data_IF_291708658792
#
_entry.id   IF_291708658792
#
_cell.length_a   1.000
_cell.length_b   1.000
_cell.length_c   1.000
_cell.angle_alpha   90.00
_cell.angle_beta   90.00
_cell.angle_gamma   90.00
#
_symmetry.space_group_name_H-M   'P 1'
#
loop_
_entity.id
_entity.type
_entity.pdbx_description
1 polymer ?
#
# COMPACT_ATOMS: atom_id res chain seq x y z
N UNK A 1 -0.88 -22.19 23.48
CA UNK A 1 -0.29 -23.69 23.92
C UNK A 1 0.45 -23.21 25.14
N UNK A 2 -0.29 -24.00 26.13
CA UNK A 2 0.35 -24.22 27.42
C UNK A 2 1.14 -25.73 27.54
N UNK A 3 2.42 -25.73 27.92
CA UNK A 3 2.66 -27.02 28.57
C UNK A 3 3.33 -27.49 29.82
N UNK A 4 1.96 -28.60 30.85
CA UNK A 4 2.24 -28.61 32.11
C UNK A 4 3.85 -28.80 32.23
N UNK A 5 4.46 -28.35 33.39
CA UNK A 5 6.14 -28.56 33.70
C UNK A 5 6.64 -29.82 33.59
N UNK A 6 6.03 -30.68 34.36
CA UNK A 6 6.29 -32.22 34.46
C UNK A 6 6.13 -33.14 33.05
N UNK A 7 5.64 -32.70 32.17
CA UNK A 7 5.58 -33.32 30.92
C UNK A 7 7.02 -32.66 29.73
N UNK A 8 7.69 -31.54 30.56
CA UNK A 8 8.53 -31.18 29.78
C UNK A 8 10.11 -31.91 29.97
N UNK A 9 10.12 -32.82 29.69
CA UNK A 9 11.75 -34.01 28.92
C UNK A 9 12.98 -33.37 29.59
N UNK A 10 13.03 -32.29 28.08
CA UNK A 10 14.63 -31.41 28.11
C UNK A 10 14.20 -30.00 28.17
N UNK A 11 15.17 -29.00 28.63
CA UNK A 11 14.82 -27.67 28.51
C UNK A 11 16.27 -27.04 27.85
N UNK A 12 16.82 -27.12 26.65
CA UNK A 12 17.20 -26.67 26.06
C UNK A 12 18.10 -24.73 26.21
N UNK A 13 18.93 -24.04 26.16
CA UNK A 13 18.64 -22.80 25.72
C UNK A 13 19.35 -23.17 24.72
N UNK A 14 18.58 -22.73 23.59
CA UNK A 14 18.71 -22.57 22.14
C UNK A 14 20.05 -21.25 22.31
N UNK A 15 20.85 -21.34 21.44
CA UNK A 15 21.29 -20.16 20.53
C UNK A 15 20.63 -19.05 20.10
N UNK A 16 20.22 -18.06 20.11
CA UNK A 16 19.77 -16.42 20.16
C UNK A 16 19.27 -16.91 18.34
N UNK A 17 18.19 -16.40 18.05
CA UNK A 17 17.50 -16.57 16.51
C UNK A 17 18.03 -15.66 16.14
N UNK A 18 18.45 -14.73 16.67
CA UNK A 18 19.42 -13.28 16.03
C UNK A 18 20.56 -13.48 15.27
N UNK A 19 20.80 -13.89 14.14
CA UNK A 19 22.39 -13.92 13.94
C UNK A 19 23.59 -13.01 14.24
N UNK A 20 24.09 -12.88 14.92
CA UNK A 20 25.29 -12.17 14.98
C UNK A 20 25.57 -11.11 13.96
N UNK A 21 25.87 -10.44 14.38
CA UNK A 21 26.49 -8.76 13.36
C UNK A 21 25.25 -8.46 12.18
N UNK A 22 24.08 -8.70 12.58
CA UNK A 22 23.03 -7.97 11.60
C UNK A 22 23.14 -6.58 11.16
N UNK A 23 24.12 -5.58 12.18
CA UNK A 23 24.25 -4.57 12.14
C UNK A 23 25.34 -4.33 11.21
N UNK A 24 26.51 -4.96 11.18
CA UNK A 24 27.69 -4.77 10.35
C UNK A 24 27.44 -4.42 9.07
N UNK A 25 26.55 -4.42 8.12
CA UNK A 25 26.02 -4.49 6.80
C UNK A 25 25.84 -3.34 6.47
N UNK A 26 25.23 -2.47 7.46
CA UNK A 26 25.22 -1.32 7.77
C UNK A 26 26.29 -0.38 7.71
N UNK A 27 25.73 0.49 7.07
CA UNK A 27 26.80 1.99 7.06
C UNK A 27 26.38 2.40 8.23
N UNK A 28 27.71 3.62 9.24
CA UNK A 28 27.46 4.01 10.11
C UNK A 28 26.22 5.04 10.45
N UNK A 29 25.97 5.76 9.21
CA UNK A 29 24.59 6.13 8.91
C UNK A 29 23.47 5.93 9.05
N UNK A 30 22.95 4.17 8.18
CA UNK A 30 22.32 3.42 8.16
C UNK A 30 22.23 3.38 9.59
N UNK A 31 23.12 2.71 10.66
CA UNK A 31 23.31 2.49 12.18
C UNK A 31 22.71 3.63 13.14
N UNK A 32 23.02 4.47 12.77
CA UNK A 32 22.67 5.98 13.65
C UNK A 32 21.05 5.95 13.30
N UNK A 33 20.58 5.85 12.15
CA UNK A 33 19.36 6.47 11.53
C UNK A 33 18.13 5.27 12.24
N UNK A 34 18.60 4.14 12.18
CA UNK A 34 18.43 2.97 12.82
C UNK A 34 18.13 3.21 14.08
N UNK A 35 19.26 3.72 15.15
CA UNK A 35 19.13 4.21 16.40
C UNK A 35 17.71 4.99 16.72
N UNK A 36 18.12 5.59 16.07
CA UNK A 36 17.28 6.64 16.05
C UNK A 36 15.83 6.26 16.17
N UNK A 37 15.30 5.81 14.90
CA UNK A 37 13.80 5.01 14.64
C UNK A 37 13.77 3.79 15.66
N UNK A 38 14.20 3.49 16.55
CA UNK A 38 14.41 2.32 17.23
C UNK A 38 13.70 3.33 18.65
N UNK A 39 14.44 4.38 18.63
CA UNK A 39 14.22 5.26 19.85
C UNK A 39 12.95 6.26 20.25
N UNK A 40 12.75 6.65 18.79
CA UNK A 40 11.60 6.99 18.27
C UNK A 40 10.26 5.77 18.29
N UNK A 41 10.12 4.96 18.14
CA UNK A 41 9.15 4.15 17.60
C UNK A 41 8.38 4.11 19.61
N UNK A 42 6.79 4.28 18.90
CA UNK A 42 6.01 4.63 19.85
C UNK A 42 6.03 5.86 20.72
N UNK A 43 6.88 6.77 20.43
CA UNK A 43 6.69 8.16 20.94
C UNK A 43 5.80 8.98 19.76
N UNK A 44 5.36 9.75 20.75
CA UNK A 44 4.43 11.25 19.40
C UNK A 44 4.97 11.38 18.61
N UNK A 45 4.85 11.54 17.44
CA UNK A 45 5.89 11.88 16.14
C UNK A 45 5.32 11.34 15.04
N UNK A 46 6.32 11.30 14.09
CA UNK A 46 6.63 10.36 12.84
C UNK A 46 6.36 8.44 12.41
N UNK A 47 7.20 8.21 13.70
CA UNK A 47 6.87 6.93 13.75
C UNK A 47 5.60 6.58 14.82
N UNK A 48 4.93 6.93 15.07
CA UNK A 48 3.37 6.69 16.12
C UNK A 48 2.95 6.04 15.23
N UNK A 49 2.66 4.82 15.74
CA UNK A 49 2.05 3.51 15.15
C UNK A 49 0.30 3.51 15.54
N UNK A 50 -0.16 4.63 16.95
CA UNK A 50 -1.32 4.68 16.69
C UNK A 50 -2.69 5.45 16.12
N UNK A 51 -1.63 5.67 15.00
CA UNK A 51 -2.49 6.57 14.16
C UNK A 51 -3.18 5.04 12.65
N UNK A 52 -4.18 5.16 13.18
CA UNK A 52 -5.24 3.72 13.08
C UNK A 52 -5.60 3.88 11.44
N UNK A 53 -6.08 5.53 11.23
CA UNK A 53 -6.73 5.69 9.90
C UNK A 53 -5.84 5.61 8.59
N UNK A 54 -4.94 5.02 8.01
CA UNK A 54 -4.44 5.54 7.09
C UNK A 54 -4.18 3.79 6.58
N UNK A 55 -3.83 3.79 5.08
CA UNK A 55 -3.60 3.21 4.24
C UNK A 55 -2.30 2.82 4.09
N UNK A 56 -1.23 1.21 4.58
CA UNK A 56 -0.40 0.74 4.94
C UNK A 56 0.46 0.12 4.14
N UNK A 57 -0.95 -0.60 3.09
CA UNK A 57 -0.67 -1.55 2.53
C UNK A 57 -1.15 -1.30 0.82
N UNK A 58 -0.03 -1.16 0.33
CA UNK A 58 -0.75 -0.80 -1.49
C UNK A 58 -0.42 -1.77 -2.42
N UNK A 59 -1.31 -1.70 -3.63
CA UNK A 59 -1.10 -2.68 -4.84
C UNK A 59 -1.12 -1.97 -5.72
N UNK A 60 0.38 -1.80 -6.78
CA UNK A 60 0.33 -0.95 -7.53
C UNK A 60 0.33 -1.67 -8.68
N UNK A 61 -0.26 -0.93 -9.84
CA UNK A 61 -0.29 -1.48 -11.02
C UNK A 61 0.11 -0.60 -12.59
N UNK A 62 0.79 -0.95 -13.39
CA UNK A 62 1.04 0.24 -14.33
C UNK A 62 0.09 -0.03 -15.21
N UNK A 63 0.18 1.64 -15.54
CA UNK A 63 -1.35 1.95 -16.41
C UNK A 63 -0.54 2.20 -17.42
N UNK A 64 -0.39 1.39 -18.86
CA UNK A 64 0.45 2.17 -19.96
C UNK A 64 -1.15 2.65 -21.36
N UNK A 65 -0.53 3.21 -22.13
CA UNK A 65 -1.26 3.59 -23.04
C UNK A 65 -1.97 2.71 -23.25
N UNK A 66 -1.89 1.57 -24.01
CA UNK A 66 -2.94 -0.01 -23.86
C UNK A 66 -4.01 -0.06 -22.70
N UNK A 67 -4.11 0.40 -21.54
CA UNK A 67 -4.50 -0.02 -20.81
C UNK A 67 -5.71 1.04 -20.66
N UNK A 68 -5.42 2.45 -21.06
CA UNK A 68 -6.58 3.75 -21.70
C UNK A 68 -7.52 3.14 -22.89
N UNK A 69 -6.82 2.07 -24.05
CA UNK A 69 -7.35 2.02 -25.26
C UNK A 69 -8.27 0.59 -24.61
N UNK A 70 -7.86 -0.57 -23.63
CA UNK A 70 -8.50 -1.06 -22.81
C UNK A 70 -10.41 -1.30 -22.32
N UNK A 71 -9.61 0.07 -21.90
CA UNK A 71 -10.70 0.95 -20.83
C UNK A 71 -10.49 0.70 -19.32
N UNK A 72 -10.22 1.95 -18.68
CA UNK A 72 -10.15 1.46 -17.50
C UNK A 72 -11.29 1.01 -16.55
N UNK A 73 -12.44 1.00 -16.62
CA UNK A 73 -13.07 0.58 -15.75
C UNK A 73 -12.99 -0.93 -15.48
N UNK A 74 -12.93 -1.53 -16.75
CA UNK A 74 -12.33 -2.88 -17.01
C UNK A 74 -11.17 -3.37 -15.58
N UNK A 75 -10.15 -2.23 -15.49
CA UNK A 75 -9.21 -2.48 -14.34
C UNK A 75 -9.63 -2.45 -12.73
N UNK A 76 -10.34 -1.53 -12.58
CA UNK A 76 -11.00 -1.17 -11.74
C UNK A 76 -12.03 -1.83 -10.94
N UNK A 77 -13.06 -2.82 -11.94
CA UNK A 77 -14.28 -3.53 -11.57
C UNK A 77 -13.25 -5.61 -11.20
N UNK A 78 -12.19 -5.65 -12.05
CA UNK A 78 -11.71 -6.71 -11.66
C UNK A 78 -10.68 -6.48 -10.43
N UNK A 79 -10.65 -7.87 -9.99
CA UNK A 79 -10.04 -8.53 -8.93
C UNK A 79 -8.68 -7.99 -8.44
N UNK A 80 -8.03 -7.60 -7.56
CA UNK A 80 -6.74 -7.66 -7.33
C UNK A 80 -5.62 -8.77 -7.67
N UNK A 81 -6.26 -10.00 -7.64
CA UNK A 81 -5.72 -11.14 -7.79
C UNK A 81 -5.80 -11.29 -9.16
N UNK A 82 -6.41 -10.54 -10.22
CA UNK A 82 -6.25 -10.84 -11.99
C UNK A 82 -5.00 -10.51 -12.54
N UNK A 83 -4.68 -11.19 -13.03
CA UNK A 83 -3.39 -11.53 -13.76
C UNK A 83 -4.29 -11.05 -15.17
N UNK A 84 -3.12 -10.04 -15.65
CA UNK A 84 -3.09 -9.36 -17.14
C UNK A 84 -2.30 -10.00 -18.36
N UNK A 85 -2.73 -9.66 -19.40
CA UNK A 85 -2.18 -10.35 -20.75
C UNK A 85 -0.92 -9.05 -20.91
N UNK A 86 0.15 -9.00 -21.68
CA UNK A 86 0.73 -8.44 -21.95
C UNK A 86 0.01 -7.20 -23.08
N UNK A 87 -1.01 -7.74 -23.96
CA UNK A 87 -1.82 -6.82 -24.86
C UNK A 87 -2.74 -6.16 -23.84
N UNK A 88 -2.78 -6.10 -22.60
CA UNK A 88 -3.88 -5.27 -21.70
C UNK A 88 -2.67 -4.56 -21.18
N UNK A 89 -1.50 -4.57 -20.93
CA UNK A 89 -0.76 -3.75 -19.40
C UNK A 89 0.85 -3.74 -20.08
N UNK A 90 1.06 -4.01 -22.07
CA UNK A 90 2.38 -3.97 -21.93
C UNK A 90 3.64 -4.26 -21.30
N UNK A 91 3.24 -4.76 -20.33
CA UNK A 91 4.34 -5.22 -19.29
C UNK A 91 4.12 -6.84 -18.93
N UNK A 92 4.74 -7.36 -19.78
CA UNK A 92 5.19 -9.38 -19.41
C UNK A 92 3.93 -9.85 -19.67
N UNK A 93 3.92 -11.52 -20.02
CA UNK A 93 2.86 -12.09 -19.60
C UNK A 93 2.38 -12.56 -18.34
N UNK A 94 1.24 -12.34 -17.97
CA UNK A 94 0.18 -12.44 -16.78
C UNK A 94 0.90 -11.37 -15.51
N UNK A 95 1.35 -10.27 -15.97
CA UNK A 95 1.55 -9.79 -14.66
C UNK A 95 0.57 -8.71 -13.85
N UNK A 96 0.13 -8.19 -12.65
CA UNK A 96 -0.27 -7.84 -12.15
C UNK A 96 -0.23 -6.97 -11.07
N UNK A 97 -1.08 -6.80 -10.23
CA UNK A 97 -0.46 -5.77 -9.15
C UNK A 97 0.07 -6.08 -7.95
N UNK A 98 1.18 -5.55 -8.04
CA UNK A 98 2.62 -5.78 -6.94
C UNK A 98 2.30 -5.20 -5.26
N UNK A 99 2.30 -5.68 -4.48
CA UNK A 99 2.69 -5.14 -2.99
C UNK A 99 3.58 -4.18 -3.17
N UNK A 100 3.32 -3.64 -2.29
CA UNK A 100 3.90 -2.03 -1.66
C UNK A 100 3.57 -2.03 -0.40
N UNK A 101 4.34 -2.09 0.64
CA UNK A 101 4.30 -1.31 1.94
C UNK A 101 4.58 -0.16 2.08
N UNK A 102 3.71 0.58 3.15
CA UNK A 102 4.62 2.28 3.20
C UNK A 102 5.00 2.40 4.61
N UNK A 103 5.85 3.58 4.63
CA UNK A 103 6.56 4.02 5.93
C UNK A 103 5.33 3.87 7.28
N UNK A 104 6.05 3.87 8.21
CA UNK A 104 5.23 4.05 9.43
C UNK A 104 3.59 4.90 9.66
N UNK A 105 4.07 5.94 9.05
CA UNK A 105 3.74 6.97 8.89
C UNK A 105 2.09 7.01 7.69
N UNK A 106 1.56 5.56 7.07
CA UNK A 106 1.03 5.87 5.91
C UNK A 106 1.86 6.08 4.95
N UNK A 107 2.84 6.87 4.39
CA UNK A 107 3.27 7.76 3.71
C UNK A 107 3.72 6.17 2.72
N UNK A 108 3.78 6.66 1.09
CA UNK A 108 4.38 5.78 -0.02
C UNK A 108 5.06 6.76 -0.97
N UNK A 109 6.04 6.69 -0.50
CA UNK A 109 7.11 7.76 -1.32
C UNK A 109 6.82 7.80 -2.76
N UNK A 110 7.19 8.72 -3.93
CA UNK A 110 7.22 8.33 -4.92
C UNK A 110 8.16 7.83 -5.75
N UNK A 111 9.71 7.44 -5.65
CA UNK A 111 10.84 6.71 -5.59
C UNK A 111 9.78 4.92 -5.42
N UNK A 112 9.49 4.52 -4.55
CA UNK A 112 8.68 3.39 -3.96
C UNK A 112 7.79 3.11 -5.43
N UNK A 113 7.00 4.16 -5.42
CA UNK A 113 6.06 3.85 -6.92
C UNK A 113 6.58 3.59 -7.93
N UNK A 114 7.34 4.59 -8.76
CA UNK A 114 8.13 4.14 -9.61
C UNK A 114 8.78 3.30 -10.11
N UNK A 115 9.64 2.47 -8.68
CA UNK A 115 10.46 1.69 -9.10
C UNK A 115 9.28 0.07 -9.33
N UNK A 116 8.23 0.25 -8.76
CA UNK A 116 7.79 -0.85 -8.55
C UNK A 116 6.80 -0.64 -9.67
N UNK A 117 6.47 0.00 -10.41
CA UNK A 117 5.72 0.39 -11.76
C UNK A 117 6.21 0.54 -12.75
N UNK A 118 8.16 0.17 -12.48
CA UNK A 118 8.93 0.44 -14.25
C UNK A 118 8.59 -0.95 -14.96
N UNK A 119 8.33 -0.02 -16.20
CA UNK A 119 8.01 -0.40 -17.15
C UNK A 119 9.24 -1.07 -18.40
N UNK A 120 8.93 -1.61 -18.85
CA UNK A 120 10.23 -2.51 -19.96
C UNK A 120 10.61 -1.17 -21.28
N UNK A 121 11.36 -0.65 -21.08
CA UNK A 121 12.19 0.98 -22.18
C UNK A 121 11.17 1.12 -23.00
N UNK A 122 10.33 0.28 -24.23
CA UNK A 122 9.89 0.49 -25.02
C UNK A 122 7.81 0.23 -24.30
N UNK A 123 8.09 0.98 -22.95
CA UNK A 123 6.44 0.91 -22.65
C UNK A 123 6.09 1.97 -22.22
N UNK A 124 5.34 3.01 -22.82
CA UNK A 124 4.87 4.13 -21.87
C UNK A 124 4.02 4.36 -20.40
N UNK A 125 4.54 4.31 -19.64
CA UNK A 125 3.99 4.40 -18.22
C UNK A 125 3.10 5.65 -18.22
N UNK A 126 1.89 5.63 -18.33
CA UNK A 126 0.68 6.58 -18.67
C UNK A 126 0.08 7.26 -16.81
N UNK A 127 -0.25 6.06 -16.41
CA UNK A 127 -0.88 6.58 -15.08
C UNK A 127 -0.08 5.27 -14.31
N UNK A 128 -0.61 5.29 -12.98
CA UNK A 128 -0.07 4.32 -11.88
C UNK A 128 -1.52 4.07 -11.10
N UNK A 129 -1.77 2.94 -11.06
CA UNK A 129 -3.25 2.74 -10.10
C UNK A 129 -2.65 2.02 -8.62
N UNK A 130 -3.37 2.50 -7.88
CA UNK A 130 -2.44 2.55 -6.39
C UNK A 130 -4.15 1.99 -5.78
N UNK A 131 -4.05 0.79 -5.14
CA UNK A 131 -5.63 -0.23 -5.17
C UNK A 131 -5.02 -0.44 -3.35
N UNK A 132 -5.86 -0.44 -2.39
CA UNK A 132 -6.20 -0.92 -0.90
C UNK A 132 -7.30 -1.54 -0.72
N UNK A 133 -7.16 -1.85 0.08
CA UNK A 133 -8.60 -3.22 0.76
C UNK A 133 -9.31 -2.35 2.24
N UNK A 134 -10.24 -1.48 2.63
CA UNK A 134 -10.67 -1.13 3.16
C UNK A 134 -12.01 -1.87 4.04
N UNK A 135 -12.19 -2.36 5.58
CA UNK A 135 -13.40 -2.56 6.00
C UNK A 135 -13.83 -1.39 6.82
N UNK A 136 -15.41 -1.34 6.47
CA UNK A 136 -16.62 -0.32 7.54
C UNK A 136 -17.05 -1.87 7.87
N UNK A 137 -16.88 -1.27 9.40
CA UNK A 137 -17.45 -1.94 10.32
C UNK A 137 -19.26 -1.78 10.44
N UNK A 138 -19.50 -0.73 10.11
CA UNK A 138 -21.05 -0.78 10.58
C UNK A 138 -21.00 0.29 8.82
N UNK A 139 -22.61 -0.10 8.61
CA UNK A 139 -23.56 0.98 7.43
C UNK A 139 -23.27 2.16 7.71
N UNK A 140 -22.84 3.11 7.09
CA UNK A 140 -22.81 4.28 7.29
C UNK A 140 -21.56 5.34 6.38
N UNK A 141 -21.43 6.34 6.69
CA UNK A 141 -20.64 7.82 5.56
C UNK A 141 -19.56 7.34 5.99
N UNK A 142 -18.34 7.29 4.58
CA UNK A 142 -16.73 7.10 4.67
C UNK A 142 -16.16 8.41 4.40
N UNK A 143 -15.75 8.78 5.00
CA UNK A 143 -15.09 10.28 4.21
C UNK A 143 -12.99 9.43 4.07
N UNK A 144 -12.66 10.40 2.93
CA UNK A 144 -11.62 10.13 2.48
C UNK A 144 -10.68 11.30 2.28
N UNK A 145 -9.45 11.34 2.54
CA UNK A 145 -8.65 12.40 2.13
C UNK A 145 -7.33 11.78 1.53
N UNK A 146 -6.99 12.43 0.45
CA UNK A 146 -5.35 12.26 -0.30
C UNK A 146 -4.85 13.72 -0.12
N UNK A 147 -3.21 13.68 -0.25
CA UNK A 147 -2.82 14.60 0.53
C UNK A 147 -2.73 15.78 0.07
N UNK A 148 -2.01 17.55 0.51
CA UNK A 148 -2.77 18.28 -0.07
C UNK A 148 -2.02 18.59 -1.80
N UNK A 149 -2.82 19.08 -2.55
CA UNK A 149 -2.82 19.33 -3.67
C UNK A 149 -2.71 18.06 -4.74
N UNK A 150 -2.90 16.97 -4.40
CA UNK A 150 -3.29 16.19 -5.22
C UNK A 150 -4.83 15.92 -5.54
N UNK A 151 -5.14 15.61 -6.36
CA UNK A 151 -6.62 15.45 -7.01
C UNK A 151 -6.15 14.21 -7.95
N UNK A 152 -7.12 12.84 -7.64
CA UNK A 152 -6.94 11.86 -8.11
C UNK A 152 -8.27 11.20 -8.43
N UNK A 153 -8.52 10.37 -9.29
CA UNK A 153 -9.68 9.82 -10.21
C UNK A 153 -9.44 8.63 -8.89
N UNK A 154 -10.94 8.22 -8.04
CA UNK A 154 -10.78 7.14 -7.30
C UNK A 154 -12.20 6.41 -7.13
N UNK A 155 -11.87 5.01 -7.42
CA UNK A 155 -12.92 4.01 -7.45
C UNK A 155 -13.25 3.02 -6.11
N UNK A 156 -14.38 2.43 -5.57
CA UNK A 156 -14.56 1.91 -4.55
C UNK A 156 -15.38 0.99 -5.33
N UNK A 157 -15.42 -0.16 -5.36
CA UNK A 157 -15.81 -1.38 -5.67
C UNK A 157 -16.04 -1.48 -7.26
N UNK A 158 -15.15 -0.83 -8.33
CA UNK A 158 -15.47 -0.03 -9.40
C UNK A 158 -16.46 0.94 -9.79
N UNK A 159 -16.87 1.81 -8.76
CA UNK A 159 -17.86 2.69 -8.58
C UNK A 159 -16.85 3.56 -8.76
N UNK A 160 -16.75 4.82 -9.69
CA UNK A 160 -16.37 6.13 -9.73
C UNK A 160 -17.05 7.04 -8.82
N UNK A 161 -15.92 8.11 -8.04
CA UNK A 161 -16.03 8.67 -7.11
C UNK A 161 -15.71 10.79 -7.75
N UNK A 162 -15.48 10.15 -9.29
CA UNK A 162 -14.85 11.14 -9.67
C UNK A 162 -13.32 11.75 -9.37
N UNK A 163 -12.99 12.91 -9.71
CA UNK A 163 -11.49 13.33 -9.45
C UNK A 163 -11.96 14.37 -8.27
N UNK A 164 -11.01 14.10 -7.10
CA UNK A 164 -11.19 15.22 -6.37
C UNK A 164 -10.08 14.91 -5.08
N UNK A 165 -9.97 15.92 -3.96
CA UNK A 165 -8.78 15.32 -3.34
C UNK A 165 -9.15 14.74 -1.72
N UNK A 166 -10.85 15.04 -1.79
CA UNK A 166 -11.18 14.24 -0.76
C UNK A 166 -12.44 13.89 -1.43
N UNK A 167 -13.35 13.03 -0.35
CA UNK A 167 -14.06 11.71 -0.93
C UNK A 167 -15.43 11.66 0.42
N UNK A 168 -16.60 11.54 0.04
CA UNK A 168 -17.34 11.43 0.79
C UNK A 168 -18.56 10.07 0.07
N UNK A 169 -18.35 9.03 0.73
CA UNK A 169 -19.53 8.32 -0.07
C UNK A 169 -20.13 6.75 1.17
N UNK A 170 -21.43 6.68 1.37
CA UNK A 170 -21.84 5.35 1.91
C UNK A 170 -21.39 4.57 1.73
N UNK A 171 -21.06 3.51 2.37
CA UNK A 171 -20.50 2.00 2.79
C UNK A 171 -21.21 1.21 3.35
N UNK A 172 -21.59 0.06 2.80
CA UNK A 172 -21.94 -1.25 3.62
C UNK A 172 -20.78 -1.30 4.60
N UNK A 173 -21.81 -2.02 5.62
CA UNK A 173 -20.54 -3.07 6.46
C UNK A 173 -20.30 -4.11 5.28
N UNK A 174 -18.64 -4.27 5.93
CA UNK A 174 -17.61 -5.56 4.96
C UNK A 174 -16.86 -4.85 4.60
N UNK A 175 -15.58 -5.66 3.48
CA UNK A 175 -14.87 -5.43 2.96
C UNK A 175 -15.13 -4.57 1.49
N UNK A 176 -14.57 -3.59 1.47
CA UNK A 176 -14.21 -2.89 0.29
C UNK A 176 -13.32 -2.87 -0.32
N UNK A 177 -12.96 -2.45 -1.40
CA UNK A 177 -11.40 -2.50 -2.46
C UNK A 177 -11.62 -0.57 -2.94
N UNK A 178 -10.66 -0.14 -2.72
CA UNK A 178 -10.12 1.28 -3.38
C UNK A 178 -9.24 1.20 -4.47
N UNK A 179 -9.34 2.16 -5.15
CA UNK A 179 -8.36 2.41 -6.26
C UNK A 179 -8.24 4.03 -6.59
N UNK A 180 -6.89 4.15 -6.41
CA UNK A 180 -6.93 5.46 -6.74
C UNK A 180 -5.54 5.69 -8.25
N UNK A 181 -6.20 6.22 -9.21
CA UNK A 181 -5.38 6.58 -10.23
C UNK A 181 -4.75 7.63 -10.22
N UNK A 182 -3.34 7.47 -10.27
CA UNK A 182 -2.31 8.30 -10.54
C UNK A 182 -1.60 8.92 -11.32
N UNK A 183 -1.30 10.15 -12.34
CA UNK A 183 -0.63 10.48 -13.37
C UNK A 183 0.68 10.21 -13.29
N UNK A 184 1.45 9.35 -14.03
CA UNK A 184 2.97 9.09 -14.10
C UNK A 184 3.52 10.44 -14.46
N UNK A 185 3.45 11.06 -15.00
CA UNK A 185 4.39 12.35 -15.58
C UNK A 185 4.36 13.83 -14.11
N UNK A 186 3.41 13.43 -13.32
CA UNK A 186 2.58 14.14 -11.37
C UNK A 186 2.76 13.46 -11.05
N UNK A 187 3.37 12.26 -10.21
CA UNK A 187 3.26 11.90 -9.33
C UNK A 187 3.60 12.98 -7.90
N UNK A 188 2.85 12.46 -7.13
CA UNK A 188 3.41 13.41 -5.39
C UNK A 188 4.44 12.83 -5.20
N UNK A 189 5.07 13.39 -4.37
CA UNK A 189 5.85 13.34 -3.56
C UNK A 189 5.48 11.79 -2.63
N UNK A 190 4.40 11.97 -2.19
CA UNK A 190 4.13 10.90 -1.24
C UNK A 190 2.70 10.76 -1.36
N UNK A 191 2.40 9.36 -1.73
CA UNK A 191 0.34 9.28 -1.62
C UNK A 191 0.68 8.72 -0.34
N UNK A 192 -0.56 9.28 0.12
CA UNK A 192 -1.34 9.08 1.49
C UNK A 192 -2.33 8.56 1.48
N UNK A 193 -3.60 8.15 2.18
CA UNK A 193 -4.66 8.16 1.84
C UNK A 193 -5.11 7.87 3.39
N UNK A 194 -6.04 8.76 4.09
CA UNK A 194 -6.86 8.80 4.85
C UNK A 194 -8.21 8.87 5.44
N UNK A 195 -8.42 7.62 6.00
CA UNK A 195 -10.07 7.93 6.73
C UNK A 195 -9.84 7.42 8.57
N UNK A 196 -11.04 7.81 8.96
CA UNK A 196 -10.90 7.69 10.59
C UNK A 196 -12.52 7.19 10.37
N UNK A 197 -13.13 6.42 9.06
CA UNK A 197 -14.77 6.03 9.70
C UNK A 197 -14.32 4.70 9.01
N UNK A 198 -13.12 3.92 8.33
CA UNK A 198 -13.04 3.12 8.05
C UNK A 198 -11.35 2.02 8.42
N UNK A 199 -11.51 0.57 8.74
CA UNK A 199 -10.26 -0.17 8.98
C UNK A 199 -9.62 -0.29 7.76
N UNK A 200 -8.10 -0.04 7.21
CA UNK A 200 -7.34 -0.13 6.01
C UNK A 200 -6.81 -1.44 6.65
N UNK A 201 -6.70 -2.98 5.49
CA UNK A 201 -6.29 -4.01 5.87
C UNK A 201 -5.27 -3.92 5.49
N UNK A 202 -4.39 -4.88 5.78
CA UNK A 202 -2.96 -5.30 5.32
C UNK A 202 -2.48 -6.91 4.81
N UNK A 203 -3.52 -6.98 3.78
CA UNK A 203 -3.60 -8.29 3.26
C UNK A 203 -2.85 -8.26 1.87
#
# INVERSE_FOLDING_TARGET
VSIPRNQVRRKVNGQSLMPPGLILSLTEREQLDLYRFLAELGKAGPFDATKTGVARTWRLLPGTHRVEQYGIDKIVQEGFKKKWSNHVLGAGNNAGWKLVSTRVNGDLPSEDITDVTAVGRNVGLVHVFAGTFIEMLKDGTAKFALPKGLKADVWIDGKSLGRANAFTTKLTSGRHRIVVRLDANALPKVLRLESQNVAFLND
#
